data_IF_526076429077
#
_entry.id   IF_526076429077
#
_cell.length_a   1.000
_cell.length_b   1.000
_cell.length_c   1.000
_cell.angle_alpha   90.00
_cell.angle_beta   90.00
_cell.angle_gamma   90.00
#
_symmetry.space_group_name_H-M   'P 1'
#
loop_
_entity.id
_entity.type
_entity.pdbx_description
1 polymer ?
#
# COMPACT_ATOMS: atom_id res chain seq x y z
N UNK A 1 5.71 5.84 -18.57
CA UNK A 1 6.38 5.06 -18.16
C UNK A 1 6.03 4.80 -16.58
N UNK A 2 5.04 5.44 -16.03
CA UNK A 2 4.77 5.89 -14.51
C UNK A 2 3.39 4.95 -14.26
N UNK A 3 3.03 3.93 -14.83
CA UNK A 3 2.21 2.73 -14.30
C UNK A 3 2.96 1.92 -13.90
N UNK A 4 3.96 1.48 -14.59
CA UNK A 4 5.19 0.06 -14.17
C UNK A 4 5.45 0.29 -12.84
N UNK A 5 5.41 1.45 -12.22
CA UNK A 5 6.55 1.11 -11.04
C UNK A 5 5.45 0.54 -9.90
N UNK A 6 4.58 1.46 -9.96
CA UNK A 6 3.73 0.49 -8.67
C UNK A 6 3.50 -0.45 -8.79
N UNK A 7 3.33 -1.37 -10.05
CA UNK A 7 2.81 -2.80 -10.24
C UNK A 7 4.09 -3.74 -9.81
N UNK A 8 5.70 -2.68 -10.29
CA UNK A 8 6.75 -3.65 -10.36
C UNK A 8 6.59 -3.66 -8.60
N UNK A 9 6.78 -2.69 -7.61
CA UNK A 9 6.35 -2.32 -6.53
C UNK A 9 5.65 -3.60 -5.52
N UNK A 10 4.35 -3.37 -6.07
CA UNK A 10 3.72 -4.94 -5.71
C UNK A 10 4.07 -6.44 -5.77
N UNK A 11 4.53 -5.99 -7.31
CA UNK A 11 5.40 -8.20 -7.19
C UNK A 11 6.50 -7.69 -6.21
N UNK A 12 7.50 -6.81 -5.94
CA UNK A 12 8.61 -6.65 -5.29
C UNK A 12 8.17 -7.10 -4.10
N UNK A 13 7.27 -6.86 -3.31
CA UNK A 13 6.40 -6.79 -2.45
C UNK A 13 5.66 -8.35 -1.97
N UNK A 14 4.83 -9.08 -2.89
CA UNK A 14 4.29 -10.15 -2.89
C UNK A 14 5.46 -11.05 -2.81
N UNK A 15 6.59 -11.00 -3.74
CA UNK A 15 7.51 -11.99 -3.64
C UNK A 15 8.66 -11.90 -2.07
N UNK A 16 8.99 -10.66 -1.66
CA UNK A 16 9.41 -10.82 -0.22
C UNK A 16 8.49 -11.14 0.74
N UNK A 17 7.19 -11.22 0.77
CA UNK A 17 6.43 -11.44 1.95
C UNK A 17 6.21 -13.15 1.89
N UNK A 18 5.85 -13.68 0.18
CA UNK A 18 6.01 -14.94 0.24
C UNK A 18 7.46 -16.05 0.53
N UNK A 19 8.61 -14.82 0.11
CA UNK A 19 10.07 -15.65 0.69
C UNK A 19 10.35 -15.64 2.35
N UNK A 20 9.51 -14.58 2.91
CA UNK A 20 9.83 -14.47 4.43
C UNK A 20 8.78 -14.83 5.31
N UNK A 21 7.66 -15.34 4.55
CA UNK A 21 6.42 -16.06 5.34
C UNK A 21 6.96 -17.46 6.04
N UNK A 22 7.26 -18.30 5.41
CA UNK A 22 7.73 -19.69 5.79
C UNK A 22 8.67 -19.09 6.92
N UNK A 23 9.58 -18.65 6.92
CA UNK A 23 10.60 -18.01 8.13
C UNK A 23 10.03 -18.01 9.59
N UNK A 24 8.51 -17.44 9.24
CA UNK A 24 7.63 -16.95 10.79
C UNK A 24 6.67 -17.95 11.25
N UNK A 25 6.93 -19.41 10.17
CA UNK A 25 5.39 -19.87 10.26
C UNK A 25 4.08 -19.57 9.81
N UNK A 26 4.01 -18.64 8.85
CA UNK A 26 3.20 -18.17 8.22
C UNK A 26 2.63 -18.58 7.03
N UNK A 27 2.24 -18.58 6.30
CA UNK A 27 1.37 -19.62 5.07
C UNK A 27 1.66 -18.37 4.03
N UNK A 28 3.14 -18.71 3.13
CA UNK A 28 3.34 -17.89 1.78
C UNK A 28 2.53 -17.24 1.22
N UNK A 29 1.52 -18.22 0.71
CA UNK A 29 0.33 -17.98 -0.80
C UNK A 29 -0.55 -16.78 0.40
N UNK A 30 -1.07 -16.55 1.14
CA UNK A 30 -1.40 -15.70 2.09
C UNK A 30 -1.05 -14.47 2.01
N UNK A 31 0.20 -14.50 2.48
CA UNK A 31 1.05 -12.77 2.63
C UNK A 31 1.34 -12.68 1.23
N UNK A 32 2.21 -13.19 0.51
CA UNK A 32 2.20 -12.92 -1.12
C UNK A 32 1.34 -12.19 -2.14
N UNK A 33 -0.33 -12.96 -2.05
CA UNK A 33 -1.25 -12.38 -2.72
C UNK A 33 -1.66 -11.26 -1.87
N UNK A 34 -1.82 -11.30 -0.31
CA UNK A 34 -2.33 -9.69 0.13
C UNK A 34 -1.53 -9.02 0.18
N UNK A 35 -0.06 -8.81 -0.12
CA UNK A 35 0.66 -8.15 -0.57
C UNK A 35 0.90 -7.64 -2.05
N UNK A 36 0.44 -8.34 -2.89
CA UNK A 36 0.21 -7.31 -4.25
C UNK A 36 -0.79 -6.74 -4.26
N UNK A 37 -2.10 -7.32 -3.76
CA UNK A 37 -3.11 -6.57 -3.79
C UNK A 37 -3.67 -5.62 -3.17
N UNK A 38 -2.65 -5.33 -1.62
CA UNK A 38 -2.69 -3.84 -0.76
C UNK A 38 -1.42 -3.40 -0.76
N UNK A 39 -0.61 -3.60 -0.89
CA UNK A 39 0.87 -3.43 -1.44
C UNK A 39 1.82 -2.91 -0.15
N UNK A 40 2.32 -2.03 0.27
CA UNK A 40 2.56 -1.07 1.25
C UNK A 40 1.74 -1.68 2.72
N UNK A 41 0.55 -1.48 2.88
CA UNK A 41 -0.19 -1.82 3.66
C UNK A 41 -0.21 -2.95 4.91
N UNK A 42 -0.29 -3.88 3.89
CA UNK A 42 0.00 -5.63 4.01
C UNK A 42 1.55 -5.84 4.21
N UNK A 43 2.70 -4.90 3.94
CA UNK A 43 4.05 -5.31 4.57
C UNK A 43 3.78 -4.63 5.56
N UNK A 44 3.57 -3.31 5.86
CA UNK A 44 3.26 -2.94 7.82
C UNK A 44 3.21 -3.93 8.52
N UNK A 45 1.63 -4.62 8.28
CA UNK A 45 1.18 -5.48 9.08
C UNK A 45 1.92 -6.46 9.22
N UNK A 46 2.64 -7.10 8.10
CA UNK A 46 3.23 -8.36 8.44
C UNK A 46 4.61 -8.46 8.81
N UNK A 47 4.59 -6.92 8.85
CA UNK A 47 6.37 -6.37 9.95
C UNK A 47 6.02 -6.53 11.32
N UNK A 48 4.73 -6.26 11.50
CA UNK A 48 4.20 -6.10 13.04
C UNK A 48 3.92 -7.49 13.80
N UNK A 49 4.02 -8.19 12.93
CA UNK A 49 3.20 -9.35 13.20
C UNK A 49 4.85 -10.38 13.57
N UNK A 50 5.09 -10.12 12.67
CA UNK A 50 6.73 -10.87 12.81
C UNK A 50 7.93 -10.05 13.50
N UNK A 51 7.37 -9.35 14.63
CA UNK A 51 8.63 -8.73 15.54
C UNK A 51 9.10 -7.84 15.21
N UNK A 52 9.24 -7.03 14.23
CA UNK A 52 9.86 -6.08 13.51
C UNK A 52 8.66 -4.79 13.44
N UNK A 53 8.30 -4.28 14.49
CA UNK A 53 7.34 -3.67 15.10
C UNK A 53 7.38 -1.97 14.72
N UNK A 54 8.66 -1.38 14.90
CA UNK A 54 8.70 -0.25 14.84
C UNK A 54 8.82 0.09 13.50
N UNK A 55 9.26 -0.39 12.55
CA UNK A 55 9.43 -0.61 10.92
C UNK A 55 8.20 -0.69 10.38
N UNK A 56 7.29 -1.93 11.02
CA UNK A 56 5.82 -1.82 10.52
C UNK A 56 4.99 -1.26 10.69
N UNK A 57 5.04 0.06 11.89
CA UNK A 57 4.23 1.07 12.02
C UNK A 57 4.62 1.87 11.37
N UNK A 58 6.22 2.34 11.31
CA UNK A 58 6.22 3.31 10.27
C UNK A 58 5.51 3.35 8.90
N UNK A 59 5.98 1.99 8.38
CA UNK A 59 5.33 1.58 6.85
C UNK A 59 3.83 1.95 6.65
N UNK A 60 3.00 1.42 8.35
CA UNK A 60 1.56 1.46 7.99
C UNK A 60 0.90 2.75 8.09
N UNK A 61 1.84 3.69 8.77
CA UNK A 61 1.32 4.85 9.06
C UNK A 61 1.57 6.04 7.92
N UNK A 62 2.46 5.75 6.86
CA UNK A 62 3.28 6.55 5.75
C UNK A 62 1.86 6.39 4.74
N UNK A 63 1.79 4.94 4.73
CA UNK A 63 1.18 4.09 3.93
C UNK A 63 -0.68 4.94 3.64
N UNK A 64 -1.00 4.94 5.11
CA UNK A 64 -2.57 5.68 5.59
C UNK A 64 -2.46 7.34 5.26
N UNK A 65 -1.14 7.35 6.10
CA UNK A 65 -0.82 9.49 5.47
C UNK A 65 -1.26 9.65 4.13
N UNK A 66 -0.14 8.76 2.82
CA UNK A 66 -0.42 8.54 1.30
C UNK A 66 -1.63 8.57 0.75
N UNK A 67 -2.70 7.15 1.19
CA UNK A 67 -4.11 7.03 1.10
C UNK A 67 -5.07 8.57 1.17
N UNK A 68 -4.72 9.04 2.50
CA UNK A 68 -5.45 9.95 2.78
C UNK A 68 -5.21 11.40 2.19
N UNK A 69 -3.75 11.56 1.06
CA UNK A 69 -3.45 12.58 0.69
C UNK A 69 -3.86 12.58 -0.66
N UNK A 70 -4.01 11.23 -1.29
CA UNK A 70 -4.77 11.06 -2.45
C UNK A 70 -5.83 10.84 -2.65
N UNK A 71 -6.86 10.72 -1.21
CA UNK A 71 -8.00 11.00 -1.45
C UNK A 71 -8.55 12.60 -1.71
N UNK A 72 -7.82 13.00 -0.60
CA UNK A 72 -7.68 14.64 -0.66
C UNK A 72 -7.24 14.89 -1.70
N UNK A 73 -6.58 14.70 -2.34
CA UNK A 73 -6.37 15.53 -4.34
C UNK A 73 -7.15 14.96 -4.74
N UNK A 74 -8.12 13.89 -5.13
CA UNK A 74 -8.72 13.23 -6.01
C UNK A 74 -10.04 14.45 -5.36
N UNK A 75 -10.53 14.58 -4.30
CA UNK A 75 -11.71 15.49 -3.80
C UNK A 75 -11.19 16.93 -3.98
N UNK A 76 -10.08 17.35 -3.88
CA UNK A 76 -10.46 18.78 -4.49
C UNK A 76 -10.30 18.79 -5.85
N UNK A 77 -9.75 17.42 -6.52
CA UNK A 77 -9.40 17.53 -7.94
C UNK A 77 -11.10 17.68 -8.38
N UNK A 78 -12.28 17.10 -8.00
CA UNK A 78 -13.44 16.85 -8.43
C UNK A 78 -14.58 17.98 -7.90
N UNK A 79 -13.67 19.16 -6.90
CA UNK A 79 -14.32 19.76 -6.36
C UNK A 79 -14.07 20.76 -7.54
N UNK A 80 -13.07 21.57 -8.18
CA UNK A 80 -12.61 22.54 -9.00
C UNK A 80 -13.64 21.93 -10.43
N UNK A 81 -13.66 20.75 -10.99
CA UNK A 81 -14.25 20.03 -12.13
C UNK A 81 -15.71 20.60 -11.97
N UNK A 82 -16.50 20.15 -10.66
CA UNK A 82 -18.07 20.58 -10.56
C UNK A 82 -18.05 21.93 -10.82
N UNK A 83 -17.46 22.80 -9.81
CA UNK A 83 -17.67 24.32 -9.94
C UNK A 83 -17.01 24.84 -11.36
N UNK A 84 -16.51 24.13 -11.77
CA UNK A 84 -15.89 24.90 -13.11
C UNK A 84 -17.03 24.48 -14.04
N UNK A 85 -17.97 23.31 -14.40
CA UNK A 85 -18.85 23.50 -15.04
C UNK A 85 -20.33 24.27 -14.76
N UNK A 86 -20.14 24.69 -13.66
CA UNK A 86 -21.80 25.47 -13.02
C UNK A 86 -21.66 26.96 -13.23
N UNK A 87 -20.59 27.67 -14.15
CA UNK A 87 -19.88 28.99 -14.42
C UNK A 87 -19.98 29.25 -15.34
N UNK A 88 -20.83 28.30 -16.15
CA UNK A 88 -20.53 28.66 -17.53
C UNK A 88 -22.49 28.54 -18.00
#
# INVERSE_FOLDING_TARGET
MEFSFGFILSIAIAIYLAIDAPKHNRNPWLWGILGFIFGPIVLGIYLIKTGRKVAGWIILIISIILIILVILLFAVGIFFVLNGFSGY
#
